data_IF_430040893989
#
_entry.id   IF_430040893989
#
_cell.length_a   1.000
_cell.length_b   1.000
_cell.length_c   1.000
_cell.angle_alpha   90.00
_cell.angle_beta   90.00
_cell.angle_gamma   90.00
#
_symmetry.space_group_name_H-M   'P 1'
#
loop_
_entity.id
_entity.type
_entity.pdbx_description
1 polymer ?
#
# COMPACT_ATOMS: atom_id res chain seq x y z
N UNK A 1 4.05 31.85 10.39
CA UNK A 1 5.00 30.99 10.95
C UNK A 1 4.64 29.61 11.45
N UNK A 2 3.42 29.65 11.53
CA UNK A 2 3.00 28.09 12.80
C UNK A 2 2.71 27.68 11.48
N UNK A 3 2.25 27.74 10.16
CA UNK A 3 1.82 27.19 9.11
C UNK A 3 2.42 25.54 8.68
N UNK A 4 3.76 26.32 8.22
CA UNK A 4 4.83 25.16 7.52
C UNK A 4 5.50 25.18 8.63
N UNK A 5 5.68 25.02 9.54
CA UNK A 5 5.66 24.28 10.81
C UNK A 5 4.83 22.97 11.10
N UNK A 6 3.31 23.43 10.58
CA UNK A 6 2.44 21.86 11.04
C UNK A 6 2.52 21.21 9.67
N UNK A 7 3.08 21.84 8.30
CA UNK A 7 3.28 21.12 7.34
C UNK A 7 4.44 20.08 7.28
N UNK A 8 5.65 20.63 7.83
CA UNK A 8 6.26 20.05 7.96
C UNK A 8 6.28 18.84 9.21
N UNK A 9 5.26 19.37 10.64
CA UNK A 9 5.20 17.80 11.32
C UNK A 9 4.78 16.64 10.62
N UNK A 10 3.59 17.23 10.11
CA UNK A 10 2.36 16.40 9.05
C UNK A 10 3.39 15.37 8.04
N UNK A 11 4.13 16.14 7.70
CA UNK A 11 5.46 15.25 6.38
C UNK A 11 6.28 14.63 7.45
N UNK A 12 7.16 14.78 8.49
CA UNK A 12 7.84 13.91 9.44
C UNK A 12 7.31 12.76 10.14
N UNK A 13 5.91 13.09 10.51
CA UNK A 13 4.97 11.69 10.60
C UNK A 13 4.66 10.93 9.54
N UNK A 14 4.21 11.11 8.46
CA UNK A 14 4.04 10.42 7.38
C UNK A 14 5.30 9.64 6.88
N UNK A 15 6.72 10.53 6.69
CA UNK A 15 8.02 9.93 6.57
C UNK A 15 8.30 9.00 7.76
N UNK A 16 8.21 8.97 9.20
CA UNK A 16 8.40 8.26 9.90
C UNK A 16 7.34 6.71 9.91
N UNK A 17 6.14 7.15 9.61
CA UNK A 17 5.36 5.84 9.37
C UNK A 17 5.62 4.86 8.14
N UNK A 18 5.95 5.91 7.13
CA UNK A 18 6.46 4.91 5.66
C UNK A 18 7.78 3.86 6.03
N UNK A 19 8.78 4.26 7.47
CA UNK A 19 9.28 3.59 7.38
C UNK A 19 9.79 2.15 7.98
N UNK A 20 8.44 1.79 8.47
CA UNK A 20 7.70 0.37 9.05
C UNK A 20 7.43 -0.02 7.66
N UNK A 21 7.54 -0.98 7.13
CA UNK A 21 7.26 -1.77 6.24
C UNK A 21 6.00 -2.43 6.55
N UNK A 22 5.18 -2.66 5.08
CA UNK A 22 3.66 -2.93 4.73
C UNK A 22 3.67 -4.28 5.94
N UNK A 23 2.61 -4.31 6.18
CA UNK A 23 2.56 -5.30 7.33
C UNK A 23 1.89 -6.15 6.68
N UNK A 24 1.81 -7.93 6.86
CA UNK A 24 1.18 -8.68 6.68
C UNK A 24 -0.32 -9.14 6.78
N UNK A 25 -0.73 -8.79 7.95
CA UNK A 25 -1.96 -9.27 9.18
C UNK A 25 -2.80 -8.61 7.87
N UNK A 26 -3.83 -8.63 7.82
CA UNK A 26 -4.97 -8.02 7.41
C UNK A 26 -5.43 -7.05 8.08
N UNK A 27 -5.67 -6.79 9.47
CA UNK A 27 -6.19 -5.73 10.34
C UNK A 27 -5.35 -4.50 10.24
N UNK A 28 -4.11 -5.25 10.76
CA UNK A 28 -2.68 -3.82 10.41
C UNK A 28 -2.20 -3.58 9.82
N UNK A 29 -2.31 -4.26 8.00
CA UNK A 29 -2.07 -3.56 7.28
C UNK A 29 -3.19 -2.16 6.39
N UNK A 30 -4.52 -2.74 6.80
CA UNK A 30 -5.69 -1.86 6.51
C UNK A 30 -5.34 -0.14 7.17
N UNK A 31 -5.47 -1.00 8.90
CA UNK A 31 -5.38 0.43 9.48
C UNK A 31 -3.57 1.48 9.32
N UNK A 32 -2.30 0.48 9.00
CA UNK A 32 -1.74 1.22 8.48
C UNK A 32 -1.56 2.36 6.93
N UNK A 33 -2.71 1.61 5.99
CA UNK A 33 -3.07 1.94 4.91
C UNK A 33 -3.71 3.63 5.40
N UNK A 34 -4.71 3.15 6.36
CA UNK A 34 -5.64 4.38 6.80
C UNK A 34 -5.01 5.66 7.31
N UNK A 35 -3.53 5.10 8.25
CA UNK A 35 -2.98 6.32 8.07
C UNK A 35 -2.14 6.93 7.38
N UNK A 36 -1.51 6.32 6.24
CA UNK A 36 -1.51 7.04 5.43
C UNK A 36 -2.23 7.87 4.56
N UNK A 37 -3.39 7.65 3.99
CA UNK A 37 -4.16 8.25 4.08
C UNK A 37 -4.59 9.62 4.35
N UNK A 38 -4.94 9.44 5.89
CA UNK A 38 -5.23 10.46 6.63
C UNK A 38 -3.55 11.52 7.02
N UNK A 39 -2.81 11.16 6.58
CA UNK A 39 -1.42 11.93 6.71
C UNK A 39 -1.59 12.75 5.08
N UNK A 40 -1.86 12.39 3.74
CA UNK A 40 -1.49 12.69 3.01
C UNK A 40 -2.41 13.35 2.89
N UNK A 41 -3.90 13.39 3.03
CA UNK A 41 -5.07 14.38 3.03
C UNK A 41 -4.93 15.52 3.84
N UNK A 42 -4.79 15.46 4.85
CA UNK A 42 -4.11 16.37 6.29
C UNK A 42 -3.04 17.13 5.44
N UNK A 43 -2.29 16.92 4.92
CA UNK A 43 -0.99 17.49 4.28
C UNK A 43 -1.13 18.46 3.47
N UNK A 44 -2.05 17.63 2.62
CA UNK A 44 -2.74 18.26 1.19
C UNK A 44 -3.72 19.59 1.55
N UNK A 45 -4.66 19.54 2.55
CA UNK A 45 -5.30 20.46 2.98
C UNK A 45 -4.66 21.67 3.27
N UNK A 46 -3.79 21.16 3.74
CA UNK A 46 -3.01 22.52 4.80
C UNK A 46 -1.94 23.22 3.79
N UNK A 47 -1.22 22.26 2.68
CA UNK A 47 -0.33 23.00 1.62
C UNK A 47 -1.42 23.69 0.55
N UNK A 48 -2.92 23.25 0.40
CA UNK A 48 -3.94 23.62 -0.23
C UNK A 48 -4.24 25.28 0.47
N UNK A 49 -4.40 25.29 1.52
CA UNK A 49 -4.40 26.23 2.37
C UNK A 49 -3.35 27.32 2.88
N UNK A 50 -2.23 26.96 2.14
CA UNK A 50 -1.00 27.88 2.53
C UNK A 50 -0.70 28.92 1.59
N UNK A 51 -0.66 30.06 2.00
CA UNK A 51 -0.54 31.11 0.82
C UNK A 51 0.73 32.01 0.93
N UNK A 52 1.74 31.29 1.88
CA UNK A 52 2.80 32.09 2.59
C UNK A 52 3.82 32.65 1.55
N UNK A 53 3.88 33.71 1.45
CA UNK A 53 4.84 34.32 0.94
C UNK A 53 6.66 33.67 1.32
N UNK A 54 7.60 33.78 0.03
CA UNK A 54 8.77 32.73 0.37
C UNK A 54 10.08 33.44 1.47
N UNK A 55 9.35 35.03 2.30
CA UNK A 55 10.39 35.25 2.98
C UNK A 55 10.06 34.57 4.62
N UNK A 56 9.57 33.85 4.60
CA UNK A 56 9.00 33.69 6.01
C UNK A 56 9.16 31.96 6.46
N UNK A 57 9.92 31.61 5.18
CA UNK A 57 10.27 29.99 5.02
C UNK A 57 12.39 30.23 6.28
N UNK A 58 11.96 29.35 7.42
CA UNK A 58 13.63 28.85 7.46
C UNK A 58 14.07 28.02 6.20
N UNK A 59 15.07 28.61 5.68
CA UNK A 59 15.82 27.09 4.89
C UNK A 59 16.06 25.93 5.04
N UNK A 60 16.55 25.77 6.51
CA UNK A 60 16.50 24.56 6.85
C UNK A 60 15.54 23.27 7.02
N UNK A 61 14.14 24.16 7.37
CA UNK A 61 12.74 23.44 7.26
C UNK A 61 12.88 22.94 5.44
N UNK A 62 13.00 23.91 4.68
CA UNK A 62 12.18 24.21 3.82
C UNK A 62 13.13 22.76 2.91
N UNK A 63 14.47 22.73 2.90
CA UNK A 63 15.86 21.67 2.48
C UNK A 63 15.15 19.98 3.40
N UNK A 64 14.45 20.60 4.67
CA UNK A 64 14.48 19.12 5.04
C UNK A 64 13.10 18.36 4.60
N UNK A 65 12.26 18.86 4.33
CA UNK A 65 10.79 18.87 3.43
C UNK A 65 11.07 18.25 2.11
N UNK A 66 11.68 19.00 1.49
CA UNK A 66 12.00 18.53 0.30
C UNK A 66 12.79 17.34 0.21
N UNK A 67 13.53 16.59 0.88
CA UNK A 67 14.56 15.36 1.44
C UNK A 67 13.39 14.49 1.73
N UNK A 68 12.40 14.72 2.52
CA UNK A 68 11.37 13.73 3.17
C UNK A 68 10.78 13.44 1.72
N UNK A 69 10.11 14.42 1.28
CA UNK A 69 9.07 14.46 0.03
C UNK A 69 9.19 13.41 -0.97
N UNK A 70 10.95 13.51 -0.99
CA UNK A 70 11.27 12.16 -2.14
C UNK A 70 11.37 11.18 -1.23
N UNK A 71 12.05 11.08 0.29
CA UNK A 71 12.02 9.69 0.44
C UNK A 71 10.23 9.39 0.80
N UNK A 72 9.53 10.13 0.89
CA UNK A 72 7.54 9.83 0.66
C UNK A 72 7.80 8.91 -0.67
N UNK A 73 7.62 10.13 -1.26
CA UNK A 73 7.73 9.20 -3.01
C UNK A 73 7.73 8.15 -3.03
N UNK A 74 9.15 7.96 -3.03
CA UNK A 74 10.20 6.48 -3.14
C UNK A 74 8.93 5.35 -2.23
N UNK A 75 8.98 5.51 -1.06
CA UNK A 75 8.25 4.34 -0.56
C UNK A 75 6.59 4.29 -0.66
N UNK A 76 6.12 5.28 -0.80
CA UNK A 76 4.64 5.18 -1.04
C UNK A 76 4.50 4.02 -2.64
N UNK A 77 5.19 4.95 -3.70
CA UNK A 77 5.61 3.94 -4.89
C UNK A 77 6.18 2.27 -4.26
N UNK A 78 7.04 1.88 -3.43
CA UNK A 78 7.42 0.73 -3.30
C UNK A 78 5.88 -0.33 -2.54
N UNK A 79 5.09 0.39 -1.45
CA UNK A 79 3.99 -0.20 -0.86
C UNK A 79 2.81 -0.08 -1.95
N UNK A 80 2.75 0.60 -2.78
CA UNK A 80 1.55 0.68 -4.06
C UNK A 80 2.02 -0.64 -4.96
N UNK A 81 3.57 -0.87 -4.90
CA UNK A 81 4.32 -1.88 -5.83
C UNK A 81 3.88 -3.16 -5.28
N UNK A 82 3.83 -3.29 -4.33
CA UNK A 82 4.11 -4.46 -2.82
C UNK A 82 2.27 -5.08 -3.17
N UNK A 83 1.54 -3.97 -2.81
CA UNK A 83 -0.31 -4.58 -3.40
C UNK A 83 -0.52 -4.61 -4.63
N UNK A 84 0.14 -4.27 -5.34
CA UNK A 84 -0.13 -5.33 -6.75
C UNK A 84 0.30 -6.18 -7.45
N UNK A 85 2.00 -6.60 -6.20
CA UNK A 85 2.19 -8.23 -6.32
C UNK A 85 1.09 -8.93 -5.96
N UNK A 86 0.82 -8.36 -4.36
CA UNK A 86 -0.70 -9.14 -3.77
C UNK A 86 -1.34 -9.39 -4.25
N UNK A 87 -2.15 -8.50 -4.80
CA UNK A 87 -3.70 -8.99 -5.87
C UNK A 87 -3.32 -10.00 -7.11
N UNK A 88 -1.92 -9.40 -7.59
CA UNK A 88 -1.74 -10.15 -8.81
C UNK A 88 -1.83 -12.13 -8.65
N UNK A 89 -0.98 -12.18 -7.26
CA UNK A 89 -0.87 -13.30 -6.59
C UNK A 89 -2.56 -13.79 -6.26
N UNK A 90 -3.22 -13.06 -5.97
CA UNK A 90 -4.81 -13.81 -5.25
C UNK A 90 -4.95 -14.14 -6.59
N UNK A 91 -4.87 -13.67 -7.70
CA UNK A 91 -6.05 -13.59 -8.74
C UNK A 91 -5.05 -14.93 -9.57
N UNK A 92 -4.07 -15.26 -9.42
CA UNK A 92 -3.19 -16.40 -10.01
C UNK A 92 -3.57 -17.87 -9.17
N UNK A 93 -3.59 -17.24 -7.82
CA UNK A 93 -4.06 -18.51 -6.80
C UNK A 93 -6.02 -19.09 -7.49
N UNK A 94 -6.58 -18.05 -7.42
CA UNK A 94 -8.19 -18.39 -7.82
C UNK A 94 -8.68 -19.00 -9.43
N UNK A 95 -7.02 -18.72 -10.02
CA UNK A 95 -7.41 -19.28 -11.39
C UNK A 95 -6.78 -20.84 -11.35
N UNK A 96 -5.59 -21.03 -10.83
CA UNK A 96 -5.65 -22.18 -10.21
C UNK A 96 -6.24 -23.33 -9.57
N UNK A 97 -7.05 -22.73 -8.92
CA UNK A 97 -8.36 -23.12 -7.86
C UNK A 97 -8.89 -23.82 -8.52
N UNK A 98 -9.54 -22.93 -9.50
CA UNK A 98 -10.91 -22.47 -10.64
C UNK A 98 -10.56 -24.16 -11.72
N UNK A 99 -9.42 -24.42 -12.23
CA UNK A 99 -8.56 -24.95 -12.82
C UNK A 99 -9.03 -26.89 -12.14
N UNK A 100 -8.25 -26.82 -10.83
CA UNK A 100 -8.69 -27.96 -10.35
C UNK A 100 -10.13 -28.66 -9.80
N UNK A 101 -10.66 -27.27 -9.42
CA UNK A 101 -12.13 -27.90 -9.22
C UNK A 101 -12.87 -28.40 -10.35
N UNK A 102 -12.56 -27.49 -11.66
CA UNK A 102 -13.64 -28.07 -13.46
C UNK A 102 -12.51 -29.40 -13.84
N UNK A 103 -11.32 -29.73 -13.27
CA UNK A 103 -10.31 -30.84 -13.88
C UNK A 103 -11.22 -32.41 -13.27
N UNK A 104 -11.51 -31.51 -11.72
CA UNK A 104 -12.40 -32.74 -10.77
C UNK A 104 -13.73 -33.17 -10.63
N UNK A 105 -14.47 -31.87 -10.99
CA UNK A 105 -16.06 -32.09 -11.70
C UNK A 105 -16.67 -32.26 -12.77
N UNK A 106 -15.49 -33.14 -13.49
CA UNK A 106 -16.24 -33.97 -14.69
C UNK A 106 -17.07 -34.98 -14.64
N UNK A 107 -18.16 -35.36 -14.74
CA UNK A 107 -18.90 -36.58 -14.41
C UNK A 107 -18.10 -37.97 -14.76
N UNK A 108 -17.03 -38.87 -14.02
CA UNK A 108 -16.93 -39.62 -13.86
C UNK A 108 -17.68 -40.85 -14.74
N UNK A 109 -17.34 -40.56 -15.93
CA UNK A 109 -18.24 -41.73 -16.95
C UNK A 109 -17.90 -43.08 -16.36
N UNK A 110 -19.31 -43.44 -15.46
CA UNK A 110 -19.68 -44.84 -15.12
C UNK A 110 -18.32 -45.76 -14.84
N UNK A 111 -17.97 -46.15 -13.79
CA UNK A 111 -17.20 -46.79 -13.17
C UNK A 111 -17.17 -48.35 -13.97
N UNK A 112 -16.00 -48.32 -14.58
CA UNK A 112 -15.40 -49.68 -14.99
C UNK A 112 -15.08 -49.74 -14.23
N UNK A 113 -15.25 -51.07 -13.21
CA UNK A 113 -14.65 -51.60 -12.42
C UNK A 113 -14.07 -53.34 -13.51
N UNK A 114 -12.41 -53.19 -13.51
CA UNK A 114 -11.82 -54.67 -14.23
C UNK A 114 -11.90 -55.25 -12.60
N UNK A 115 -12.88 -56.49 -12.60
CA UNK A 115 -12.59 -57.69 -12.00
C UNK A 115 -11.85 -58.30 -12.85
N UNK A 116 -9.93 -58.01 -12.75
CA UNK A 116 -9.37 -59.10 -12.89
C UNK A 116 -9.34 -60.20 -11.85
N UNK A 117 -9.74 -61.27 -11.89
CA UNK A 117 -9.54 -62.71 -10.92
C UNK A 117 -9.65 -63.71 -12.15
N UNK A 118 -8.24 -64.74 -12.21
CA UNK A 118 -7.85 -66.00 -12.73
C UNK A 118 -7.96 -65.88 -14.26
#
# INVERSE_FOLDING_TARGET
MGEMRAIYKVTKQLANHLRDPLPSEDEAREDYLDIIAFLLEKRGLMMTSFTSTPSTVEPPIAKEMVEMNASIEEKIRAVKAQIGRDLNQTRARLHVENRYTNAFSSPTLEGIYFDKKN
#
